data_IF_018738421869
#
_entry.id   IF_018738421869
#
_cell.length_a   1.000
_cell.length_b   1.000
_cell.length_c   1.000
_cell.angle_alpha   90.00
_cell.angle_beta   90.00
_cell.angle_gamma   90.00
#
_symmetry.space_group_name_H-M   'P 1'
#
loop_
_entity.id
_entity.type
_entity.pdbx_description
1 polymer ?
#
# COMPACT_ATOMS: atom_id res chain seq x y z
N UNK A 1 -20.67 17.52 9.03
CA UNK A 1 -19.50 18.58 8.72
C UNK A 1 -18.54 17.62 9.53
N UNK A 2 -18.30 17.40 10.23
CA UNK A 2 -16.82 16.73 10.81
C UNK A 2 -16.38 15.44 10.61
N UNK A 3 -16.91 14.44 9.37
CA UNK A 3 -16.52 13.41 8.89
C UNK A 3 -16.14 14.04 7.23
N UNK A 4 -16.34 14.94 6.77
CA UNK A 4 -15.95 15.44 5.82
C UNK A 4 -14.32 15.43 6.21
N UNK A 5 -13.86 16.70 6.60
CA UNK A 5 -12.92 16.61 8.09
C UNK A 5 -11.83 15.26 8.02
N UNK A 6 -12.37 14.60 8.35
CA UNK A 6 -11.87 13.18 8.38
C UNK A 6 -11.66 12.82 7.22
N UNK A 7 -12.20 12.73 6.40
CA UNK A 7 -12.10 11.80 5.27
C UNK A 7 -10.71 12.50 4.06
N UNK A 8 -11.20 14.01 4.08
CA UNK A 8 -10.43 14.67 3.41
C UNK A 8 -8.99 15.00 3.92
N UNK A 9 -8.76 14.54 5.43
CA UNK A 9 -7.69 14.21 6.00
C UNK A 9 -6.89 12.76 5.71
N UNK A 10 -7.53 11.87 5.41
CA UNK A 10 -7.22 10.35 5.36
C UNK A 10 -7.35 10.35 3.18
N UNK A 11 -7.28 10.88 3.10
CA UNK A 11 -7.34 11.31 1.36
C UNK A 11 -6.01 11.93 0.96
N UNK A 12 -5.50 13.18 1.78
CA UNK A 12 -4.13 13.55 1.99
C UNK A 12 -3.29 13.01 2.57
N UNK A 13 -3.38 12.27 3.49
CA UNK A 13 -2.30 11.33 3.96
C UNK A 13 -2.41 10.34 2.97
N UNK A 14 -2.87 9.43 2.26
CA UNK A 14 -2.58 8.67 1.47
C UNK A 14 -1.70 8.55 -0.04
N UNK A 15 -0.86 9.88 -0.25
CA UNK A 15 -0.60 10.66 -0.89
C UNK A 15 1.40 10.06 -1.09
N UNK A 16 1.68 9.27 0.28
CA UNK A 16 2.55 8.68 0.48
C UNK A 16 3.25 7.12 0.20
N UNK A 17 1.71 6.62 -0.49
CA UNK A 17 1.69 5.14 -0.65
C UNK A 17 2.16 4.43 -2.28
N UNK A 18 2.66 5.72 -2.89
CA UNK A 18 3.13 5.36 -4.18
C UNK A 18 4.62 4.91 -3.97
N UNK A 19 4.51 3.54 -4.53
CA UNK A 19 5.87 2.99 -4.82
C UNK A 19 6.38 3.76 -6.29
N UNK A 20 7.41 4.52 -5.55
CA UNK A 20 8.04 5.09 -6.60
C UNK A 20 9.15 5.10 -7.76
N UNK A 21 9.24 5.35 -8.51
CA UNK A 21 10.24 4.98 -10.01
C UNK A 21 11.55 4.62 -9.26
N UNK A 22 12.49 3.54 -9.70
CA UNK A 22 13.38 3.13 -8.82
C UNK A 22 14.30 3.33 -10.04
N UNK A 23 15.33 4.62 -9.44
CA UNK A 23 16.14 4.99 -10.37
C UNK A 23 16.92 3.88 -11.30
N UNK A 24 16.90 3.57 -12.56
CA UNK A 24 17.36 2.47 -13.14
C UNK A 24 18.87 2.23 -12.48
N UNK A 25 18.76 0.59 -12.20
CA UNK A 25 19.81 -0.08 -11.26
C UNK A 25 21.09 -0.38 -12.22
N UNK A 26 22.24 0.05 -11.44
CA UNK A 26 23.62 -0.06 -12.49
C UNK A 26 23.86 -1.81 -11.60
N UNK A 27 23.42 -2.68 -12.65
CA UNK A 27 24.12 -3.72 -11.98
C UNK A 27 25.09 -4.26 -12.45
N UNK A 28 26.23 -4.81 -11.49
CA UNK A 28 27.20 -5.61 -11.46
C UNK A 28 26.43 -7.29 -11.73
N UNK A 29 27.02 -7.80 -12.44
CA UNK A 29 26.53 -9.50 -12.47
C UNK A 29 26.75 -10.11 -11.07
N UNK A 30 26.41 -9.58 -9.71
CA UNK A 30 26.45 -10.85 -8.82
C UNK A 30 25.44 -11.94 -8.58
N UNK A 31 25.55 -13.21 -8.62
CA UNK A 31 24.61 -14.09 -8.85
C UNK A 31 24.29 -14.74 -7.16
N UNK A 32 23.28 -13.65 -6.69
CA UNK A 32 22.53 -13.70 -5.17
C UNK A 32 21.14 -13.30 -5.93
N UNK A 33 20.07 -14.05 -5.97
CA UNK A 33 18.84 -13.94 -6.39
C UNK A 33 18.21 -13.59 -5.17
N UNK A 34 18.53 -12.05 -4.93
CA UNK A 34 18.19 -11.50 -3.64
C UNK A 34 16.39 -11.57 -3.91
N UNK A 35 15.78 -12.51 -3.38
CA UNK A 35 13.95 -12.44 -3.04
C UNK A 35 13.70 -11.58 -2.80
N UNK A 36 13.73 -9.99 -3.74
CA UNK A 36 13.07 -9.04 -3.83
C UNK A 36 11.68 -9.21 -3.27
N UNK A 37 11.25 -9.00 -2.46
CA UNK A 37 9.71 -9.14 -2.09
C UNK A 37 9.21 -7.58 -1.89
N UNK A 38 9.28 -7.18 -3.32
CA UNK A 38 8.44 -6.29 -3.65
C UNK A 38 6.84 -6.70 -2.94
N UNK A 39 6.17 -5.31 -2.75
CA UNK A 39 5.12 -4.92 -2.39
C UNK A 39 4.11 -5.86 -3.05
N UNK A 40 4.47 -5.90 -4.27
CA UNK A 40 3.90 -6.26 -5.78
C UNK A 40 3.92 -7.59 -5.53
N UNK A 41 4.86 -7.99 -4.94
CA UNK A 41 5.14 -9.93 -4.56
C UNK A 41 3.47 -11.11 -3.97
N UNK A 42 3.46 -9.94 -2.78
CA UNK A 42 1.71 -10.19 -2.20
C UNK A 42 0.59 -10.51 -3.24
N UNK A 43 0.68 -9.77 -4.63
CA UNK A 43 -0.45 -9.55 -5.28
C UNK A 43 -1.18 -8.90 -4.91
N UNK A 44 -2.30 -9.07 -5.42
CA UNK A 44 -3.63 -8.59 -5.25
C UNK A 44 -4.36 -8.82 -3.42
N UNK A 45 -3.66 -9.88 -2.92
CA UNK A 45 -3.85 -10.59 -1.61
C UNK A 45 -3.37 -8.81 -0.17
N UNK A 46 -2.81 -7.81 -0.72
CA UNK A 46 -2.57 -6.91 0.31
C UNK A 46 -3.86 -6.09 -0.41
N UNK A 47 -4.30 -5.74 -1.37
CA UNK A 47 -5.16 -4.93 -1.59
C UNK A 47 -6.48 -5.61 -0.85
N UNK A 48 -6.69 -6.55 -1.23
CA UNK A 48 -8.33 -7.52 -0.64
C UNK A 48 -8.11 -7.44 1.02
N UNK A 49 -7.19 -7.75 1.36
CA UNK A 49 -7.34 -8.06 3.06
C UNK A 49 -7.06 -6.60 3.49
N UNK A 50 -6.66 -5.12 3.08
CA UNK A 50 -6.95 -4.24 3.08
C UNK A 50 -8.52 -3.55 3.05
N UNK A 51 -9.21 -3.55 1.89
CA UNK A 51 -10.22 -3.90 1.65
C UNK A 51 -11.07 -4.61 2.80
N UNK A 52 -10.93 -6.09 3.13
CA UNK A 52 -11.98 -6.42 4.01
C UNK A 52 -11.82 -5.80 5.65
N UNK A 53 -10.43 -5.61 5.87
CA UNK A 53 -10.39 -5.24 7.11
C UNK A 53 -11.33 -3.79 7.43
N UNK A 54 -11.01 -2.75 6.27
CA UNK A 54 -11.91 -1.52 6.76
C UNK A 54 -13.54 -1.64 6.64
N UNK A 55 -13.67 -2.85 5.65
CA UNK A 55 -15.38 -3.28 5.64
C UNK A 55 -15.82 -4.25 6.96
N UNK A 56 -15.34 -4.63 7.68
CA UNK A 56 -14.52 -5.07 9.33
C UNK A 56 -15.41 -3.89 10.13
N UNK A 57 -14.34 -3.03 9.85
CA UNK A 57 -14.22 -2.09 10.82
C UNK A 57 -15.59 -1.06 11.01
N UNK A 58 -16.38 -0.92 9.45
CA UNK A 58 -17.76 -0.07 9.49
C UNK A 58 -18.53 -1.21 9.84
N UNK A 59 -18.68 -2.20 9.99
CA UNK A 59 -19.52 -3.30 10.40
C UNK A 59 -19.13 -3.36 11.91
N UNK A 60 -18.33 -2.78 12.56
CA UNK A 60 -18.07 -3.51 13.84
C UNK A 60 -18.49 -1.68 14.77
N UNK A 61 -18.86 -0.84 13.57
CA UNK A 61 -18.57 0.40 14.05
C UNK A 61 -20.42 1.32 14.14
N UNK A 62 -21.12 0.47 14.79
CA UNK A 62 -22.19 1.19 15.27
C UNK A 62 -21.97 1.43 17.21
#
# INVERSE_FOLDING_TARGET
MKRIALAAAFSLATTSAFAGNIAEPVMEPEVIAEETSSSAGAGILLPVLAIVLVAAAVAIAD
#
